data_IF_300526430810
#
_entry.id   IF_300526430810
#
_cell.length_a   1.000
_cell.length_b   1.000
_cell.length_c   1.000
_cell.angle_alpha   90.00
_cell.angle_beta   90.00
_cell.angle_gamma   90.00
#
_symmetry.space_group_name_H-M   'P 1'
#
loop_
_entity.id
_entity.type
_entity.pdbx_description
1 polymer ?
#
# COMPACT_ATOMS: atom_id res chain seq x y z
N UNK A 1 -4.48 -2.10 9.27
CA UNK A 1 -4.38 -0.59 8.42
C UNK A 1 -5.72 -0.70 7.59
N UNK A 2 -5.72 0.46 7.63
CA UNK A 2 -6.62 1.21 7.36
C UNK A 2 -7.09 1.97 6.01
N UNK A 3 -8.17 1.69 5.22
CA UNK A 3 -8.42 2.14 4.09
C UNK A 3 -8.27 3.57 3.58
N UNK A 4 -7.42 3.77 2.61
CA UNK A 4 -6.85 5.26 1.92
C UNK A 4 -8.02 6.27 2.69
N UNK A 5 -9.04 6.37 2.59
CA UNK A 5 -10.43 7.31 2.99
C UNK A 5 -10.25 6.69 4.39
N UNK A 6 -10.30 5.72 4.52
CA UNK A 6 -10.80 5.55 5.87
C UNK A 6 -9.75 5.89 6.85
N UNK A 7 -8.23 6.29 6.62
CA UNK A 7 -7.25 6.71 7.18
C UNK A 7 -7.51 8.53 7.23
N UNK A 8 -7.66 8.91 5.75
CA UNK A 8 -7.22 10.35 5.26
C UNK A 8 -8.88 10.98 6.60
N UNK A 9 -9.56 10.59 6.58
CA UNK A 9 -11.06 11.02 7.31
C UNK A 9 -11.24 10.65 8.81
N UNK A 10 -11.68 9.25 8.20
CA UNK A 10 -11.94 8.56 9.60
C UNK A 10 -11.21 8.41 10.63
N UNK A 11 -9.59 8.57 10.61
CA UNK A 11 -8.14 8.19 11.80
C UNK A 11 -7.76 9.96 11.52
N UNK A 12 -8.48 10.69 10.93
CA UNK A 12 -7.93 12.20 11.33
C UNK A 12 -6.35 12.67 11.17
N UNK A 13 -5.98 11.94 9.88
CA UNK A 13 -4.79 12.49 9.41
C UNK A 13 -5.15 13.25 8.27
N UNK A 14 -6.07 13.90 7.86
CA UNK A 14 -6.35 15.49 7.41
C UNK A 14 -6.03 16.38 8.05
N UNK A 15 -6.52 16.09 9.44
CA UNK A 15 -6.64 17.12 10.25
C UNK A 15 -5.18 17.24 11.13
N UNK A 16 -4.37 16.21 11.19
CA UNK A 16 -3.03 16.02 12.06
C UNK A 16 -2.12 16.84 10.64
N UNK A 17 -2.37 16.75 9.57
CA UNK A 17 -1.29 17.18 8.30
C UNK A 17 -2.12 18.49 8.42
N UNK A 18 -3.08 19.02 8.68
CA UNK A 18 -3.09 20.57 8.76
C UNK A 18 -2.52 21.30 9.81
N UNK A 19 -3.12 20.44 11.04
CA UNK A 19 -1.98 20.74 12.50
C UNK A 19 -0.37 20.98 12.32
N UNK A 20 0.03 19.80 11.73
CA UNK A 20 1.74 20.11 10.94
C UNK A 20 1.83 21.50 10.86
N UNK A 21 0.78 21.65 9.59
CA UNK A 21 1.05 22.62 8.86
C UNK A 21 1.23 23.50 9.09
N UNK A 22 -0.07 23.98 10.15
CA UNK A 22 -0.10 25.29 11.32
C UNK A 22 0.97 25.17 12.12
N UNK A 23 1.25 24.09 12.63
CA UNK A 23 2.40 23.95 13.76
C UNK A 23 4.26 24.78 13.53
N UNK A 24 4.30 24.15 11.88
CA UNK A 24 5.22 24.71 11.01
C UNK A 24 5.60 26.02 10.85
N UNK A 25 4.35 26.59 10.38
CA UNK A 25 3.88 27.96 10.30
C UNK A 25 4.22 28.59 11.23
N UNK A 26 3.42 28.45 12.28
CA UNK A 26 3.87 28.90 13.79
C UNK A 26 5.32 29.15 14.00
N UNK A 27 6.13 28.22 13.91
CA UNK A 27 7.88 27.77 13.99
C UNK A 27 8.19 28.99 13.17
N UNK A 28 8.07 28.71 11.90
CA UNK A 28 8.32 30.03 11.18
C UNK A 28 8.29 31.41 11.55
N UNK A 29 6.79 31.93 12.00
CA UNK A 29 6.61 32.93 12.58
C UNK A 29 7.32 33.10 13.54
N UNK A 30 7.22 32.47 14.66
CA UNK A 30 8.05 32.88 15.87
C UNK A 30 9.85 33.32 15.66
N UNK A 31 10.55 31.91 14.60
CA UNK A 31 11.92 32.30 13.99
C UNK A 31 11.86 33.45 13.29
N UNK A 32 10.88 34.46 12.35
CA UNK A 32 10.50 35.47 11.54
C UNK A 32 10.96 36.38 13.01
N UNK A 33 10.20 36.42 13.93
CA UNK A 33 9.79 37.23 14.48
C UNK A 33 11.38 37.24 15.66
N UNK A 34 11.42 36.27 16.01
CA UNK A 34 13.22 36.54 16.93
C UNK A 34 14.35 36.96 15.59
N UNK A 35 14.16 36.74 14.80
CA UNK A 35 15.04 37.34 14.02
C UNK A 35 15.24 39.01 13.65
N UNK A 36 13.47 39.26 13.98
CA UNK A 36 12.91 41.00 13.58
C UNK A 36 13.51 41.81 15.09
N UNK A 37 13.21 41.02 15.94
CA UNK A 37 13.97 41.31 17.47
C UNK A 37 15.62 41.34 17.88
N UNK A 38 15.80 40.50 17.38
CA UNK A 38 16.92 40.53 17.29
C UNK A 38 18.26 41.72 16.58
N UNK A 39 17.49 41.88 15.09
CA UNK A 39 17.85 43.21 14.14
C UNK A 39 17.68 44.46 14.60
N UNK A 40 16.22 44.58 15.33
CA UNK A 40 15.78 46.38 15.66
C UNK A 40 15.30 46.40 16.57
N UNK A 41 15.15 45.50 17.80
CA UNK A 41 15.20 45.69 18.90
C UNK A 41 13.12 45.29 19.42
N UNK A 42 12.94 44.73 20.70
CA UNK A 42 11.93 44.85 20.60
C UNK A 42 10.66 45.05 20.26
N UNK A 43 10.37 46.95 20.04
CA UNK A 43 9.45 47.62 20.01
C UNK A 43 9.54 47.84 18.52
N UNK A 44 10.24 48.04 17.83
CA UNK A 44 10.18 48.30 16.10
C UNK A 44 10.37 46.29 15.72
N UNK A 45 10.81 45.82 16.25
CA UNK A 45 10.80 44.12 15.82
C UNK A 45 9.15 43.86 15.77
N UNK A 46 8.21 44.04 16.94
CA UNK A 46 7.12 43.90 17.24
C UNK A 46 6.08 44.86 16.09
N UNK A 47 6.58 45.84 16.11
CA UNK A 47 5.93 46.81 14.81
C UNK A 47 5.62 46.01 13.47
N UNK A 48 7.16 45.65 13.15
CA UNK A 48 7.02 45.29 11.34
C UNK A 48 6.67 43.93 10.86
N UNK A 49 6.74 42.92 12.27
CA UNK A 49 5.76 42.01 12.23
C UNK A 49 4.08 41.97 12.23
N UNK A 50 3.76 43.12 13.08
CA UNK A 50 2.75 43.23 13.04
C UNK A 50 1.46 44.03 11.98
N UNK A 51 2.91 44.74 11.62
CA UNK A 51 2.11 45.50 10.62
C UNK A 51 2.09 44.56 8.66
N UNK A 52 2.98 43.48 8.90
CA UNK A 52 3.01 42.72 7.90
C UNK A 52 1.91 42.00 7.71
N UNK A 53 1.86 41.08 9.00
CA UNK A 53 0.34 39.98 9.51
C UNK A 53 -1.05 41.32 9.11
N UNK A 54 -1.32 42.40 9.56
CA UNK A 54 -1.76 43.04 8.69
C UNK A 54 -2.09 43.58 7.54
N UNK A 55 -1.04 43.58 7.09
CA UNK A 55 -0.99 44.05 5.21
C UNK A 55 -1.36 42.47 4.72
N UNK A 56 -1.05 42.04 5.46
CA UNK A 56 -1.62 40.36 4.64
C UNK A 56 -2.88 40.11 5.12
N UNK A 57 -3.33 40.44 5.81
CA UNK A 57 -4.69 40.11 6.57
C UNK A 57 -5.92 41.08 5.42
N UNK A 58 -5.59 42.53 5.78
CA UNK A 58 -6.43 43.34 5.45
C UNK A 58 -6.32 43.31 3.83
N UNK A 59 -4.77 43.76 3.56
CA UNK A 59 -4.71 43.98 2.23
C UNK A 59 -4.74 42.70 1.20
N UNK A 60 -3.72 41.98 1.29
CA UNK A 60 -3.48 40.66 0.43
C UNK A 60 -4.49 39.36 -0.32
N UNK A 61 -4.72 39.31 1.44
CA UNK A 61 -5.86 37.89 1.13
C UNK A 61 -6.80 38.36 0.50
N UNK A 62 -7.73 39.28 1.05
CA UNK A 62 -8.99 39.35 0.24
C UNK A 62 -8.97 39.77 -1.15
N UNK A 63 -8.25 40.26 -1.78
CA UNK A 63 -8.39 40.53 -2.98
C UNK A 63 -7.07 39.13 -3.89
N UNK A 64 -7.08 38.35 -3.37
CA UNK A 64 -6.53 37.40 -3.76
C UNK A 64 -7.17 36.81 -5.28
N UNK A 65 -6.99 36.69 -6.30
CA UNK A 65 -8.14 35.94 -7.56
C UNK A 65 -7.55 34.95 -8.06
N UNK A 66 -8.36 33.45 -8.02
CA UNK A 66 -7.70 32.54 -8.47
C UNK A 66 -7.30 32.38 -9.93
N UNK A 67 -7.77 33.22 -10.48
CA UNK A 67 -7.28 33.13 -12.25
C UNK A 67 -6.16 33.81 -12.59
N UNK A 68 -5.87 34.58 -11.52
CA UNK A 68 -3.86 34.94 -11.46
C UNK A 68 -3.30 34.42 -10.78
N UNK A 69 -3.86 33.29 -9.81
CA UNK A 69 -2.88 32.21 -9.16
C UNK A 69 -2.55 30.75 -9.75
N UNK A 70 -3.74 30.85 -10.92
CA UNK A 70 -3.89 29.55 -12.01
C UNK A 70 -3.05 29.83 -12.73
N UNK A 71 -3.17 31.37 -13.19
CA UNK A 71 -1.86 31.47 -14.60
C UNK A 71 -0.53 31.93 -13.97
N UNK A 72 0.01 32.03 -13.08
CA UNK A 72 1.33 31.70 -11.92
C UNK A 72 1.51 30.26 -11.92
N UNK A 73 0.61 29.51 -11.45
CA UNK A 73 0.98 28.02 -11.21
C UNK A 73 1.27 27.58 -12.68
N UNK A 74 0.70 27.71 -13.11
CA UNK A 74 0.45 27.16 -15.13
C UNK A 74 2.11 27.61 -15.74
N UNK A 75 2.45 29.15 -15.00
CA UNK A 75 3.75 29.44 -15.99
C UNK A 75 5.00 28.45 -14.97
N UNK A 76 4.71 28.77 -13.53
CA UNK A 76 5.84 27.69 -12.57
C UNK A 76 5.98 26.26 -13.03
N UNK A 77 4.79 25.53 -13.47
CA UNK A 77 4.57 24.40 -14.19
C UNK A 77 5.36 23.73 -15.42
N UNK A 78 5.56 25.27 -16.43
CA UNK A 78 6.13 25.12 -17.68
C UNK A 78 7.46 25.40 -17.75
N UNK A 79 7.98 26.20 -16.30
CA UNK A 79 9.52 26.63 -15.98
C UNK A 79 9.91 25.33 -15.09
N UNK A 80 9.35 24.65 -14.22
CA UNK A 80 10.16 23.18 -13.61
C UNK A 80 10.61 21.84 -15.12
N UNK A 81 9.15 22.49 -15.85
CA UNK A 81 9.64 21.16 -16.68
C UNK A 81 11.00 21.23 -17.48
N UNK A 82 10.47 22.70 -17.95
CA UNK A 82 12.45 22.87 -18.77
C UNK A 82 13.13 23.28 -18.29
N UNK A 83 13.64 22.99 -16.66
CA UNK A 83 14.26 22.71 -15.76
C UNK A 83 14.94 21.41 -15.89
N UNK A 84 14.77 20.66 -16.42
CA UNK A 84 15.34 19.23 -16.59
C UNK A 84 14.81 18.53 -15.48
N UNK A 85 13.48 18.72 -15.15
CA UNK A 85 13.02 17.77 -14.05
C UNK A 85 12.59 16.84 -14.12
N UNK A 86 11.84 16.16 -15.82
CA UNK A 86 11.86 14.99 -16.36
C UNK A 86 13.18 13.54 -16.06
N UNK A 87 14.49 14.66 -15.97
CA UNK A 87 15.60 13.44 -15.78
C UNK A 87 15.66 12.42 -14.46
N UNK A 88 14.28 13.08 -13.31
CA UNK A 88 14.07 12.70 -12.62
C UNK A 88 13.55 10.85 -12.99
N UNK A 89 12.61 11.31 -13.36
CA UNK A 89 12.08 10.28 -14.07
C UNK A 89 12.84 9.30 -14.98
N UNK A 90 13.92 9.89 -15.62
CA UNK A 90 15.21 9.01 -16.14
C UNK A 90 15.67 8.37 -15.39
N UNK A 91 16.36 8.69 -14.40
CA UNK A 91 16.99 8.42 -12.90
C UNK A 91 15.92 7.06 -12.90
N UNK A 92 14.70 7.30 -12.47
CA UNK A 92 13.34 6.34 -12.07
C UNK A 92 13.62 5.30 -12.97
N UNK A 93 13.52 4.87 -14.26
CA UNK A 93 13.09 4.40 -14.53
C UNK A 93 14.73 3.43 -15.12
N UNK A 94 15.93 4.25 -14.96
CA UNK A 94 17.14 3.08 -14.50
C UNK A 94 17.26 2.70 -13.67
N UNK A 95 16.63 3.31 -12.32
CA UNK A 95 16.70 2.27 -11.23
C UNK A 95 15.78 1.30 -10.97
N UNK A 96 14.49 1.36 -11.80
CA UNK A 96 13.48 0.08 -12.17
C UNK A 96 14.43 -1.14 -13.23
N UNK A 97 15.14 -0.47 -14.00
CA UNK A 97 15.73 -1.93 -14.55
C UNK A 97 16.91 -2.39 -14.35
N UNK A 98 17.39 -1.59 -13.14
CA UNK A 98 19.04 -2.41 -12.28
C UNK A 98 17.99 -3.08 -11.13
N UNK A 99 16.85 -2.62 -10.65
CA UNK A 99 15.94 -3.22 -9.65
C UNK A 99 15.83 -4.94 -10.23
N UNK A 100 15.51 -4.85 -11.03
CA UNK A 100 14.89 -6.06 -12.22
C UNK A 100 16.12 -7.03 -12.21
N UNK A 101 17.79 -6.91 -11.84
CA UNK A 101 18.63 -7.45 -11.34
C UNK A 101 18.73 -8.16 -10.34
N UNK A 102 18.39 -7.57 -9.27
CA UNK A 102 19.10 -7.59 -7.67
C UNK A 102 17.32 -8.11 -6.97
N UNK A 103 16.69 -7.88 -7.33
CA UNK A 103 15.29 -8.32 -6.38
C UNK A 103 15.33 -9.59 -6.75
N UNK A 104 15.08 -10.66 -5.28
CA UNK A 104 15.13 -11.74 -5.21
C UNK A 104 13.60 -12.34 -6.14
N UNK A 105 13.03 -12.59 -6.66
CA UNK A 105 12.36 -13.89 -6.75
C UNK A 105 11.64 -14.87 -5.89
N UNK A 106 12.87 -15.22 -5.50
CA UNK A 106 12.82 -16.05 -4.29
C UNK A 106 12.43 -16.14 -3.43
N UNK A 107 12.08 -14.95 -2.64
CA UNK A 107 11.46 -14.57 -1.43
C UNK A 107 10.32 -15.15 -1.24
N UNK A 108 9.94 -15.20 0.31
CA UNK A 108 9.04 -16.08 0.83
C UNK A 108 7.66 -14.63 0.50
N UNK A 109 8.01 -13.46 0.47
CA UNK A 109 7.10 -11.97 0.17
C UNK A 109 7.69 -10.96 -0.89
N UNK A 110 7.62 -11.74 -2.06
CA UNK A 110 7.88 -11.45 -3.16
C UNK A 110 7.16 -10.20 -3.80
N UNK A 111 5.84 -10.10 -3.88
CA UNK A 111 5.19 -8.79 -3.74
C UNK A 111 5.37 -7.44 -2.92
N UNK A 112 5.40 -8.08 -1.75
CA UNK A 112 6.42 -6.85 -0.23
C UNK A 112 7.36 -6.05 -0.90
N UNK A 113 8.53 -7.14 -0.84
CA UNK A 113 9.43 -6.67 -1.90
C UNK A 113 9.47 -5.37 -3.37
N UNK A 114 8.84 -6.30 -4.15
CA UNK A 114 8.69 -5.36 -5.10
C UNK A 114 8.19 -3.91 -5.03
N UNK A 115 6.75 -4.05 -4.01
CA UNK A 115 6.17 -2.91 -3.71
C UNK A 115 6.85 -1.86 -2.68
N UNK A 116 7.55 -2.35 -1.64
CA UNK A 116 8.40 -1.42 -0.69
C UNK A 116 9.37 -1.19 -1.35
N UNK A 117 10.60 -1.93 -2.31
CA UNK A 117 11.57 -1.20 -3.22
C UNK A 117 11.03 0.44 -3.73
N UNK A 118 9.79 -0.06 -4.85
CA UNK A 118 9.37 0.83 -5.67
C UNK A 118 8.71 2.01 -5.23
N UNK A 119 7.99 1.43 -3.81
CA UNK A 119 7.44 2.98 -3.38
C UNK A 119 8.20 4.09 -2.71
N UNK A 120 9.69 3.69 -1.96
CA UNK A 120 10.84 3.68 -1.39
C UNK A 120 11.15 4.66 -2.10
N UNK A 121 12.03 3.83 -3.49
CA UNK A 121 12.72 4.76 -4.49
C UNK A 121 11.89 6.16 -5.00
N UNK A 122 10.43 6.14 -5.17
CA UNK A 122 10.00 6.76 -5.59
C UNK A 122 9.25 7.77 -4.78
N UNK A 123 9.28 7.43 -3.42
CA UNK A 123 9.32 8.67 -2.18
C UNK A 123 10.86 9.51 -1.83
N UNK A 124 11.63 9.09 -1.60
CA UNK A 124 13.07 9.32 -2.28
C UNK A 124 13.35 10.61 -2.99
N UNK A 125 13.34 9.71 -4.10
CA UNK A 125 13.63 10.72 -5.45
C UNK A 125 12.49 11.81 -5.48
N UNK A 126 11.13 11.99 -5.27
CA UNK A 126 10.35 12.83 -5.08
C UNK A 126 10.35 14.08 -3.88
N UNK A 127 11.13 13.41 -2.50
CA UNK A 127 11.18 14.37 -1.86
C UNK A 127 12.42 15.27 -2.10
N UNK A 128 13.59 14.55 -2.83
CA UNK A 128 14.44 14.85 -3.02
C UNK A 128 14.66 16.13 -4.73
N UNK A 129 13.52 15.94 -5.40
CA UNK A 129 12.84 16.62 -6.21
C UNK A 129 11.83 18.35 -5.40
N UNK A 130 11.55 17.72 -4.93
CA UNK A 130 10.94 18.69 -4.05
C UNK A 130 11.53 19.90 -3.54
N UNK A 131 12.67 19.13 -2.22
CA UNK A 131 13.39 20.40 -2.31
C UNK A 131 14.24 21.13 -2.63
N UNK A 132 14.92 20.23 -4.18
CA UNK A 132 15.50 21.18 -5.43
C UNK A 132 14.57 22.59 -5.83
N UNK A 133 13.37 21.95 -6.24
CA UNK A 133 12.42 22.88 -6.93
C UNK A 133 12.00 24.21 -5.85
N UNK A 134 11.90 23.46 -4.49
CA UNK A 134 11.60 24.52 -3.35
C UNK A 134 12.57 25.62 -3.50
N UNK A 135 13.95 25.03 -3.14
CA UNK A 135 14.65 25.64 -2.64
C UNK A 135 15.28 26.55 -3.58
N UNK A 136 15.27 25.85 -4.64
CA UNK A 136 16.04 27.04 -6.11
C UNK A 136 14.95 27.86 -6.40
N UNK A 137 13.94 27.57 -6.72
CA UNK A 137 12.53 28.71 -6.95
C UNK A 137 13.01 29.69 -7.20
N UNK A 138 12.63 30.48 -5.86
CA UNK A 138 12.69 31.90 -5.78
C UNK A 138 14.47 32.41 -5.85
N UNK A 139 14.95 32.04 -5.49
CA UNK A 139 16.40 32.31 -5.89
C UNK A 139 16.76 32.99 -6.90
N UNK A 140 16.66 31.27 -7.98
CA UNK A 140 17.06 31.38 -9.46
C UNK A 140 16.07 32.72 -9.90
N UNK A 141 15.02 32.79 -9.77
CA UNK A 141 13.64 33.91 -10.22
C UNK A 141 14.67 35.47 -9.73
N UNK A 142 14.89 35.77 -8.56
CA UNK A 142 16.19 36.87 -8.36
C UNK A 142 17.63 37.23 -8.99
N UNK A 143 18.39 35.61 -9.54
CA UNK A 143 19.36 35.93 -9.84
C UNK A 143 19.43 36.48 -11.34
N UNK A 144 18.36 35.85 -12.21
CA UNK A 144 18.23 36.21 -13.52
C UNK A 144 16.54 36.98 -13.64
N UNK A 145 16.92 37.92 -12.82
CA UNK A 145 15.42 39.42 -12.60
C UNK A 145 14.40 38.82 -13.42
N UNK A 146 14.03 37.88 -13.59
CA UNK A 146 12.86 37.52 -13.78
C UNK A 146 11.96 37.76 -12.52
N UNK A 147 11.72 37.94 -11.26
CA UNK A 147 10.92 38.53 -10.11
C UNK A 147 10.48 40.10 -10.78
N UNK A 148 11.80 40.73 -11.04
CA UNK A 148 11.48 42.25 -11.46
C UNK A 148 10.34 42.44 -12.86
N UNK A 149 10.24 41.55 -13.39
CA UNK A 149 9.72 41.80 -14.42
C UNK A 149 8.04 41.04 -14.32
N UNK A 150 7.87 40.36 -13.03
CA UNK A 150 6.75 39.34 -12.15
C UNK A 150 6.21 40.76 -11.66
N UNK A 151 6.93 41.03 -10.71
CA UNK A 151 6.29 42.21 -9.72
C UNK A 151 5.85 43.72 -10.42
N UNK A 152 6.12 44.35 -11.31
CA UNK A 152 5.63 45.34 -12.15
C UNK A 152 4.48 45.06 -12.65
N UNK A 153 3.84 43.78 -13.02
CA UNK A 153 2.12 43.47 -12.84
C UNK A 153 1.66 44.13 -11.96
N UNK A 154 0.69 44.23 -11.69
CA UNK A 154 -0.85 44.20 -10.72
C UNK A 154 -0.91 42.95 -9.99
N UNK A 155 0.35 41.81 -9.38
CA UNK A 155 0.21 40.58 -9.06
C UNK A 155 0.40 40.76 -7.68
N UNK A 156 0.33 39.85 -6.74
CA UNK A 156 0.25 40.58 -5.14
C UNK A 156 1.69 39.28 -5.06
N UNK A 157 2.47 39.25 -4.03
CA UNK A 157 3.17 38.73 -3.48
C UNK A 157 2.77 37.14 -2.79
N UNK A 158 1.57 36.89 -2.42
CA UNK A 158 1.36 35.88 -1.86
C UNK A 158 0.11 35.13 -3.24
N UNK A 159 0.17 35.49 -4.16
CA UNK A 159 -0.60 35.33 -5.43
C UNK A 159 0.62 34.25 -6.13
N UNK A 160 1.93 34.53 -5.96
CA UNK A 160 3.11 34.33 -6.87
C UNK A 160 3.79 33.20 -6.08
N UNK A 161 3.33 33.34 -4.80
CA UNK A 161 3.61 32.07 -3.97
C UNK A 161 3.19 30.96 -3.57
N UNK A 162 1.72 31.06 -4.18
CA UNK A 162 0.43 29.85 -3.85
C UNK A 162 1.01 29.72 -5.39
N UNK A 163 0.84 30.30 -6.27
CA UNK A 163 1.22 29.99 -7.67
C UNK A 163 2.14 29.16 -8.28
N UNK A 164 3.45 29.19 -7.37
CA UNK A 164 5.00 28.43 -7.77
C UNK A 164 4.18 27.36 -6.48
N UNK A 165 3.58 26.97 -5.40
CA UNK A 165 2.92 25.81 -4.65
C UNK A 165 1.81 25.26 -5.49
N UNK A 166 1.29 25.39 -6.02
CA UNK A 166 0.19 24.81 -6.87
C UNK A 166 1.24 24.28 -8.19
N UNK A 167 1.86 25.41 -9.06
CA UNK A 167 2.70 24.57 -10.10
C UNK A 167 3.58 23.70 -9.65
N UNK A 168 4.47 23.53 -8.55
CA UNK A 168 5.47 22.63 -8.32
C UNK A 168 4.63 21.13 -7.52
N UNK A 169 3.65 21.60 -7.01
CA UNK A 169 2.48 20.06 -6.82
C UNK A 169 1.82 19.77 -7.54
N UNK A 170 1.64 20.74 -8.84
CA UNK A 170 1.22 20.09 -10.29
C UNK A 170 2.51 19.14 -10.78
N UNK A 171 3.68 19.71 -10.83
CA UNK A 171 4.87 18.81 -11.75
C UNK A 171 4.74 17.57 -10.68
N UNK A 172 4.80 17.90 -9.47
CA UNK A 172 5.47 16.63 -8.44
C UNK A 172 4.13 15.74 -8.80
N UNK A 173 2.95 15.68 -8.77
CA UNK A 173 1.60 14.97 -9.34
C UNK A 173 1.61 14.29 -10.60
N UNK A 174 1.99 15.29 -11.67
CA UNK A 174 2.26 14.61 -12.93
C UNK A 174 3.24 13.69 -13.36
N UNK A 175 4.71 13.50 -12.32
CA UNK A 175 5.83 13.00 -12.06
C UNK A 175 5.48 11.49 -11.32
N UNK A 176 4.82 11.88 -10.21
CA UNK A 176 3.78 10.55 -9.74
C UNK A 176 3.04 9.99 -10.22
N UNK A 177 2.19 10.31 -11.31
CA UNK A 177 0.94 9.45 -12.43
C UNK A 177 2.10 8.69 -13.14
N UNK A 178 3.28 9.08 -13.76
CA UNK A 178 3.96 8.69 -14.47
C UNK A 178 5.28 7.65 -13.87
N UNK A 179 5.72 7.60 -12.62
CA UNK A 179 6.04 6.89 -12.35
C UNK A 179 5.10 6.06 -11.32
N UNK A 180 4.12 5.88 -11.06
CA UNK A 180 2.80 4.99 -10.34
C UNK A 180 2.27 3.94 -11.86
N UNK A 181 2.78 4.47 -12.79
CA UNK A 181 2.57 3.76 -13.96
C UNK A 181 3.24 2.92 -14.67
N UNK A 182 4.70 3.62 -14.27
CA UNK A 182 5.60 2.69 -14.40
C UNK A 182 6.27 1.43 -13.49
N UNK A 183 5.94 1.93 -12.75
CA UNK A 183 5.72 0.86 -11.40
C UNK A 183 4.80 -0.24 -10.86
N UNK A 184 3.67 -0.03 -11.79
CA UNK A 184 2.66 -0.71 -12.05
C UNK A 184 2.97 -1.78 -12.94
N UNK A 185 3.37 -1.33 -13.90
CA UNK A 185 4.27 -2.46 -15.17
C UNK A 185 5.03 -2.93 -14.70
N UNK A 186 5.90 -2.62 -13.98
CA UNK A 186 7.38 -3.09 -13.08
C UNK A 186 6.74 -4.17 -12.48
N UNK A 187 5.99 -4.03 -11.58
CA UNK A 187 5.39 -5.06 -10.30
C UNK A 187 4.36 -5.87 -11.41
N UNK A 188 3.89 -5.75 -12.00
CA UNK A 188 3.03 -7.24 -12.46
C UNK A 188 3.38 -7.86 -13.47
N UNK A 189 4.79 -7.05 -14.43
CA UNK A 189 5.32 -8.27 -15.41
C UNK A 189 6.27 -8.68 -14.43
N UNK A 190 6.95 -8.21 -13.13
CA UNK A 190 8.15 -8.75 -12.21
C UNK A 190 7.15 -9.96 -11.59
N UNK A 191 6.74 -10.19 -11.60
CA UNK A 191 5.99 -11.02 -10.52
C UNK A 191 5.02 -12.03 -10.69
N UNK A 192 4.31 -11.94 -12.20
CA UNK A 192 3.80 -13.30 -13.03
C UNK A 192 4.67 -14.18 -13.60
N UNK A 193 4.50 -15.35 -13.10
CA UNK A 193 4.88 -16.50 -13.31
C UNK A 193 3.83 -17.22 -13.90
N UNK A 194 4.25 -18.62 -14.62
CA UNK A 194 3.73 -19.49 -15.28
C UNK A 194 3.76 -20.39 -14.93
N UNK A 195 3.16 -22.15 -14.53
CA UNK A 195 3.36 -23.27 -13.90
C UNK A 195 2.58 -24.30 -14.76
N UNK A 196 3.74 -25.29 -14.80
CA UNK A 196 3.02 -26.56 -15.78
C UNK A 196 2.33 -27.52 -14.52
N UNK A 197 2.10 -28.63 -14.78
CA UNK A 197 2.03 -30.02 -14.29
C UNK A 197 3.50 -30.62 -14.73
N UNK A 198 4.08 -30.94 -13.70
CA UNK A 198 5.45 -31.64 -13.85
C UNK A 198 5.08 -33.19 -13.26
N UNK A 199 4.36 -33.42 -12.21
CA UNK A 199 4.38 -34.59 -11.46
C UNK A 199 2.62 -34.87 -10.63
N UNK A 200 1.78 -36.07 -11.62
CA UNK A 200 0.80 -36.45 -10.80
C UNK A 200 1.28 -37.66 -10.32
N UNK A 201 0.50 -37.93 -8.57
CA UNK A 201 0.50 -39.13 -8.01
C UNK A 201 -0.92 -39.57 -7.55
N UNK A 202 -1.45 -40.21 -8.58
CA UNK A 202 -2.46 -40.86 -8.74
C UNK A 202 -3.76 -40.42 -9.40
N UNK A 203 -4.80 -40.44 -8.89
CA UNK A 203 -5.73 -39.53 -10.21
C UNK A 203 -6.11 -38.01 -9.76
N UNK A 204 -5.67 -37.69 -8.78
CA UNK A 204 -6.16 -36.44 -7.94
C UNK A 204 -5.10 -35.68 -7.60
N UNK A 205 -3.76 -36.12 -7.21
CA UNK A 205 -2.70 -35.60 -6.29
C UNK A 205 -1.46 -34.94 -7.50
N UNK A 206 -0.91 -34.04 -7.09
CA UNK A 206 0.64 -33.65 -8.00
C UNK A 206 1.13 -32.10 -7.97
N UNK A 207 2.24 -32.38 -8.68
CA UNK A 207 3.61 -31.13 -8.17
C UNK A 207 3.11 -30.32 -9.74
N UNK A 208 3.52 -28.69 -9.76
CA UNK A 208 4.22 -27.98 -10.82
C UNK A 208 5.00 -28.00 -11.10
N UNK A 209 6.03 -27.62 -12.34
CA UNK A 209 7.02 -27.23 -12.49
C UNK A 209 7.62 -26.31 -11.72
N UNK A 210 9.18 -26.56 -11.33
CA UNK A 210 9.96 -25.27 -10.72
C UNK A 210 10.29 -24.32 -11.49
N UNK A 211 9.52 -23.78 -11.14
CA UNK A 211 9.62 -21.91 -11.83
C UNK A 211 9.47 -20.93 -10.80
N UNK A 212 9.85 -19.35 -11.04
CA UNK A 212 10.36 -18.34 -10.22
C UNK A 212 10.53 -18.60 -8.89
N UNK A 213 11.70 -19.45 -8.46
CA UNK A 213 12.28 -20.43 -7.44
C UNK A 213 11.23 -20.81 -6.47
N UNK A 214 10.36 -21.63 -6.82
CA UNK A 214 8.87 -22.35 -6.54
C UNK A 214 8.46 -23.30 -7.02
N UNK A 215 7.71 -24.55 -6.35
CA UNK A 215 6.39 -25.24 -7.19
C UNK A 215 5.68 -25.36 -6.12
N UNK A 216 4.52 -25.91 -6.34
CA UNK A 216 3.28 -25.99 -6.09
C UNK A 216 2.77 -27.54 -5.68
N UNK A 217 2.10 -27.69 -4.41
CA UNK A 217 1.18 -29.09 -5.07
C UNK A 217 -0.12 -28.94 -4.83
N UNK A 218 -0.73 -29.69 -5.84
CA UNK A 218 -2.30 -29.38 -5.87
C UNK A 218 -2.72 -31.23 -5.85
N UNK A 219 -3.73 -31.14 -4.76
CA UNK A 219 -4.87 -31.94 -4.63
C UNK A 219 -6.16 -31.57 -4.98
N UNK A 220 -6.77 -32.64 -6.01
CA UNK A 220 -8.48 -32.44 -6.12
C UNK A 220 -9.01 -32.98 -5.48
N UNK A 221 -10.36 -32.36 -5.70
CA UNK A 221 -11.62 -33.37 -4.67
C UNK A 221 -12.09 -34.11 -6.29
N UNK A 222 -12.29 -35.58 -5.20
CA UNK A 222 -12.78 -36.41 -7.14
C UNK A 222 -14.11 -35.75 -7.14
N UNK A 223 -14.49 -35.81 -8.74
CA UNK A 223 -15.67 -35.44 -9.43
C UNK A 223 -15.53 -34.07 -9.22
N UNK A 224 -14.82 -32.88 -8.52
CA UNK A 224 -14.73 -31.59 -9.13
C UNK A 224 -13.75 -31.27 -10.58
N UNK A 225 -14.34 -30.88 -10.96
CA UNK A 225 -12.85 -29.88 -12.55
C UNK A 225 -11.86 -28.98 -11.98
N UNK A 226 -12.32 -28.30 -11.38
CA UNK A 226 -11.64 -27.20 -10.85
C UNK A 226 -11.23 -27.35 -9.11
N UNK A 227 -9.86 -27.10 -8.44
CA UNK A 227 -9.00 -26.87 -7.46
C UNK A 227 -7.98 -26.18 -7.55
N UNK A 228 -7.32 -25.52 -6.19
CA UNK A 228 -6.59 -24.76 -6.01
C UNK A 228 -5.50 -25.44 -5.48
N UNK A 229 -3.98 -24.90 -6.41
CA UNK A 229 -2.72 -25.58 -5.44
C UNK A 229 -2.62 -25.10 -3.78
N UNK A 230 -1.81 -25.36 -3.76
CA UNK A 230 -0.85 -25.47 -1.76
C UNK A 230 -0.91 -23.35 -2.30
N UNK A 231 -0.56 -22.41 -1.15
CA UNK A 231 -0.39 -21.18 -0.74
C UNK A 231 0.80 -21.52 -0.47
N UNK A 232 2.30 -20.87 -1.86
CA UNK A 232 3.76 -20.89 -1.73
C UNK A 232 3.62 -19.20 -1.86
N UNK A 233 4.22 -18.48 -1.82
CA UNK A 233 4.98 -17.61 -1.31
C UNK A 233 3.53 -16.59 -1.20
N UNK A 234 2.50 -16.46 -0.99
CA UNK A 234 1.46 -15.44 -0.57
C UNK A 234 0.64 -15.58 -1.99
N UNK A 235 0.69 -16.67 -2.98
CA UNK A 235 -0.21 -17.12 -3.91
C UNK A 235 -0.58 -18.46 -3.83
N UNK A 236 -2.07 -18.66 -5.40
CA UNK A 236 -2.32 -19.90 -5.18
C UNK A 236 -2.50 -19.78 -6.70
N UNK A 237 -2.66 -20.97 -7.41
CA UNK A 237 -2.76 -21.09 -8.99
C UNK A 237 -4.41 -22.17 -8.92
N UNK A 238 -4.94 -21.57 -10.14
CA UNK A 238 -6.22 -22.94 -9.87
C UNK A 238 -6.21 -23.65 -11.12
N UNK A 239 -6.37 -24.79 -10.69
CA UNK A 239 -5.75 -25.89 -11.63
C UNK A 239 -7.30 -26.89 -12.07
N UNK A 240 -7.47 -26.85 -13.58
CA UNK A 240 -8.37 -27.54 -14.02
C UNK A 240 -7.94 -29.13 -14.67
N UNK A 241 -9.29 -29.76 -14.61
CA UNK A 241 -9.08 -30.97 -14.87
C UNK A 241 -9.49 -30.80 -16.42
N UNK A 242 -8.37 -31.21 -17.75
CA UNK A 242 -9.52 -31.53 -18.99
C UNK A 242 -10.51 -32.93 -19.15
N UNK A 243 -10.84 -32.80 -19.98
CA UNK A 243 -11.60 -33.73 -20.62
C UNK A 243 -10.82 -35.09 -20.79
N UNK A 244 -9.59 -34.95 -21.43
CA UNK A 244 -8.50 -35.62 -21.35
C UNK A 244 -7.68 -36.38 -20.49
N UNK A 245 -8.21 -35.72 -19.06
CA UNK A 245 -7.39 -36.07 -17.83
C UNK A 245 -6.22 -35.44 -17.59
N UNK A 246 -5.76 -34.87 -18.37
CA UNK A 246 -4.62 -33.84 -18.47
C UNK A 246 -4.91 -32.81 -17.26
N UNK A 247 -4.00 -31.83 -16.74
CA UNK A 247 -4.34 -30.53 -15.68
C UNK A 247 -3.80 -29.36 -16.60
N UNK A 248 -4.65 -28.30 -16.13
CA UNK A 248 -3.84 -27.42 -16.36
C UNK A 248 -3.67 -26.36 -15.26
N UNK A 249 -2.56 -25.47 -14.76
CA UNK A 249 -2.42 -24.49 -14.02
C UNK A 249 -2.56 -23.25 -14.50
N UNK A 250 -3.30 -22.18 -14.18
CA UNK A 250 -4.18 -21.18 -14.36
C UNK A 250 -2.86 -20.17 -14.11
N UNK A 251 -3.11 -18.65 -14.07
CA UNK A 251 -2.35 -17.47 -13.91
C UNK A 251 -1.92 -17.48 -11.66
N UNK A 252 -0.88 -17.08 -11.42
CA UNK A 252 -1.39 -16.78 -9.64
C UNK A 252 -2.43 -15.84 -9.57
N UNK A 253 -2.82 -16.12 -8.26
CA UNK A 253 -4.36 -15.55 -7.91
C UNK A 253 -3.51 -15.28 -6.44
N UNK A 254 -3.81 -13.73 -6.37
CA UNK A 254 -3.65 -13.25 -4.54
C UNK A 254 -2.10 -13.05 -4.67
N UNK A 255 -1.20 -12.41 -5.45
CA UNK A 255 -0.05 -12.18 -5.36
C UNK A 255 0.11 -10.80 -4.97
N UNK A 256 -0.96 -9.70 -5.58
CA UNK A 256 -0.90 -8.34 -4.87
C UNK A 256 -2.29 -8.04 -3.99
N UNK A 257 -2.99 -8.81 -3.44
CA UNK A 257 -3.79 -8.65 -2.72
C UNK A 257 -3.67 -8.37 -1.35
N UNK A 258 -3.98 -6.85 -1.04
CA UNK A 258 -2.95 -6.40 0.08
C UNK A 258 -4.35 -6.98 1.10
N UNK A 259 -3.95 -8.55 1.55
CA UNK A 259 -5.05 -9.03 2.63
C UNK A 259 -4.88 -8.50 3.97
N UNK A 260 -6.08 -7.89 4.52
CA UNK A 260 -6.11 -6.99 6.15
C UNK A 260 -6.57 -8.53 6.46
N UNK A 261 -6.10 -9.37 7.04
CA UNK A 261 -6.64 -10.71 7.50
C UNK A 261 -7.31 -10.09 8.87
N UNK A 262 -8.75 -10.79 9.21
CA UNK A 262 -9.40 -10.19 10.48
C UNK A 262 -9.75 -11.48 10.78
N UNK A 263 -8.17 -11.81 11.87
CA UNK A 263 -8.27 -13.13 12.75
C UNK A 263 -9.39 -13.51 13.65
N UNK A 264 -10.28 -14.43 13.27
CA UNK A 264 -11.16 -14.88 14.07
C UNK A 264 -10.54 -15.56 15.75
N UNK A 265 -11.46 -15.35 16.90
CA UNK A 265 -11.14 -16.36 17.86
C UNK A 265 -11.78 -17.73 17.77
N UNK A 266 -10.77 -19.25 17.53
CA UNK A 266 -11.36 -20.18 17.50
C UNK A 266 -11.74 -20.49 19.00
N UNK A 267 -13.08 -21.39 18.76
CA UNK A 267 -13.52 -22.80 20.15
C UNK A 267 -14.10 -23.62 19.86
N UNK A 268 -13.91 -24.54 20.04
CA UNK A 268 -14.52 -25.95 19.73
C UNK A 268 -15.45 -26.81 20.79
N UNK A 269 -16.14 -27.76 20.53
CA UNK A 269 -17.09 -28.42 21.24
C UNK A 269 -16.34 -29.88 21.34
N UNK A 270 -16.29 -30.72 22.42
CA UNK A 270 -16.29 -32.20 22.96
C UNK A 270 -17.38 -33.12 22.33
N UNK A 271 -17.08 -34.21 22.47
CA UNK A 271 -18.34 -35.81 21.78
C UNK A 271 -19.36 -35.24 22.46
N UNK A 272 -19.79 -34.20 23.63
CA UNK A 272 -20.76 -34.01 24.58
C UNK A 272 -21.36 -32.76 24.17
N UNK A 273 -20.57 -31.87 23.17
CA UNK A 273 -21.20 -30.87 22.81
C UNK A 273 -20.62 -29.38 24.00
N UNK A 274 -19.72 -29.59 24.76
CA UNK A 274 -19.28 -28.85 26.32
C UNK A 274 -18.25 -27.89 25.38
N UNK A 275 -17.89 -26.77 25.43
CA UNK A 275 -17.11 -25.82 25.15
C UNK A 275 -15.49 -26.46 25.24
N UNK A 276 -14.61 -26.54 24.60
CA UNK A 276 -13.15 -26.66 24.77
C UNK A 276 -12.19 -25.93 23.94
N UNK A 277 -11.39 -25.62 24.01
CA UNK A 277 -9.69 -24.97 23.96
C UNK A 277 -8.81 -25.43 22.81
N UNK A 278 -9.19 -26.91 22.86
CA UNK A 278 -8.49 -27.66 21.64
C UNK A 278 -9.40 -28.97 20.98
N UNK A 279 -9.67 -29.15 19.73
CA UNK A 279 -9.82 -30.08 19.49
C UNK A 279 -9.34 -31.73 19.68
N UNK A 280 -9.82 -32.57 18.92
CA UNK A 280 -8.98 -34.09 19.14
C UNK A 280 -7.48 -34.25 18.53
N UNK A 281 -6.61 -34.60 19.02
CA UNK A 281 -5.30 -35.08 18.47
C UNK A 281 -5.74 -36.95 18.18
N UNK A 282 -4.86 -36.78 16.43
CA UNK A 282 -5.02 -37.89 16.54
C UNK A 282 -4.05 -38.77 16.55
N UNK A 283 -3.33 -38.75 16.88
CA UNK A 283 -1.90 -39.33 16.87
C UNK A 283 -0.95 -38.45 16.45
N UNK A 284 -0.83 -37.35 15.72
CA UNK A 284 0.01 -36.36 15.25
C UNK A 284 1.27 -36.12 16.32
N UNK A 285 2.84 -35.93 16.21
CA UNK A 285 3.50 -35.43 17.63
C UNK A 285 3.28 -33.89 17.62
N UNK A 286 2.63 -33.24 16.77
CA UNK A 286 2.55 -32.06 16.78
C UNK A 286 0.70 -31.73 17.05
N UNK A 287 1.19 -30.52 18.75
CA UNK A 287 -0.66 -29.96 18.75
C UNK A 287 -0.70 -28.97 17.82
N UNK A 288 -0.23 -28.85 16.81
CA UNK A 288 -0.86 -27.27 16.02
C UNK A 288 -1.96 -28.15 15.85
N UNK A 289 -2.00 -29.17 14.67
CA UNK A 289 -3.30 -29.14 14.37
C UNK A 289 -4.24 -30.29 15.29
N UNK A 290 -5.36 -29.54 15.52
CA UNK A 290 -6.60 -30.59 16.06
C UNK A 290 -7.40 -30.92 14.94
N UNK A 291 -8.45 -31.77 14.99
CA UNK A 291 -9.77 -32.41 14.37
C UNK A 291 -10.73 -32.22 14.75
N UNK A 292 -12.13 -32.51 14.40
CA UNK A 292 -13.44 -32.44 14.90
C UNK A 292 -13.45 -33.86 14.49
N UNK A 293 -14.67 -34.67 14.88
CA UNK A 293 -14.61 -35.69 14.75
C UNK A 293 -16.08 -35.61 14.32
N UNK A 294 -16.14 -36.67 12.72
CA UNK A 294 -17.26 -36.96 12.26
C UNK A 294 -18.14 -37.34 12.48
N UNK A 295 -19.74 -37.31 12.28
CA UNK A 295 -21.04 -37.50 12.52
C UNK A 295 -20.96 -37.67 14.24
N UNK A 296 -20.15 -36.93 14.92
CA UNK A 296 -20.26 -36.14 16.27
C UNK A 296 -20.68 -34.66 16.27
N UNK A 297 -21.19 -34.30 17.61
CA UNK A 297 -21.48 -33.23 17.93
C UNK A 297 -20.46 -32.23 17.65
N UNK A 298 -19.58 -32.69 17.83
CA UNK A 298 -18.05 -31.59 17.73
C UNK A 298 -18.25 -30.68 16.80
N UNK A 299 -18.10 -29.18 16.90
CA UNK A 299 -17.84 -28.14 16.25
C UNK A 299 -16.45 -27.47 16.36
N UNK A 300 -16.21 -26.47 15.58
CA UNK A 300 -15.37 -25.47 14.87
C UNK A 300 -16.13 -24.19 15.30
N UNK A 301 -16.04 -23.44 16.27
CA UNK A 301 -16.93 -21.96 15.96
C UNK A 301 -15.47 -20.98 15.90
N UNK A 302 -15.84 -19.94 14.68
CA UNK A 302 -14.74 -19.13 14.71
C UNK A 302 -16.16 -17.73 15.17
N UNK A 303 -15.19 -16.89 15.67
CA UNK A 303 -15.90 -15.48 16.25
C UNK A 303 -15.04 -14.25 15.51
N UNK A 304 -15.49 -13.21 15.19
CA UNK A 304 -14.90 -12.11 14.45
C UNK A 304 -16.04 -10.79 14.91
N UNK A 305 -14.99 -10.40 16.06
CA UNK A 305 -15.56 -9.18 16.74
C UNK A 305 -15.80 -8.14 16.27
N UNK A 306 -14.75 -7.90 14.91
CA UNK A 306 -14.58 -6.14 14.24
C UNK A 306 -14.87 -6.44 12.87
N UNK A 307 -16.14 -6.89 12.75
CA UNK A 307 -16.56 -7.28 11.37
C UNK A 307 -17.88 -6.51 11.01
N UNK A 308 -18.10 -5.54 10.18
CA UNK A 308 -19.31 -4.97 9.84
C UNK A 308 -19.56 -4.88 8.37
N UNK A 309 -20.76 -5.39 7.78
CA UNK A 309 -21.67 -5.05 6.81
C UNK A 309 -21.00 -3.82 5.80
N UNK A 310 -20.69 -2.56 6.40
CA UNK A 310 -20.04 -1.50 5.62
C UNK A 310 -18.55 -1.93 5.27
N UNK A 311 -17.77 -3.04 5.61
CA UNK A 311 -16.58 -3.42 5.32
C UNK A 311 -16.81 -4.11 4.38
N UNK A 312 -17.67 -4.96 3.69
CA UNK A 312 -17.53 -5.73 2.94
C UNK A 312 -18.87 -5.73 1.79
N UNK A 313 -18.87 -4.91 1.45
CA UNK A 313 -20.01 -4.46 0.08
C UNK A 313 -21.56 -4.31 0.98
N UNK A 314 -21.71 -3.58 1.72
CA UNK A 314 -22.91 -3.73 2.74
C UNK A 314 -23.22 -4.93 3.03
N UNK A 315 -22.34 -6.21 3.10
CA UNK A 315 -23.03 -7.45 3.60
C UNK A 315 -23.02 -8.39 2.12
N UNK A 316 -23.39 -8.00 1.07
CA UNK A 316 -23.36 -8.94 -0.16
C UNK A 316 -22.33 -9.94 -0.48
N UNK A 317 -21.15 -9.84 0.09
CA UNK A 317 -20.38 -10.82 0.33
C UNK A 317 -18.91 -10.98 1.16
N UNK A 318 -19.05 -11.86 1.84
CA UNK A 318 -17.80 -11.62 3.14
C UNK A 318 -17.16 -13.06 2.85
N UNK A 319 -15.70 -12.69 1.99
CA UNK A 319 -14.52 -13.40 1.63
C UNK A 319 -14.24 -14.08 2.93
N UNK A 320 -14.16 -15.70 2.76
CA UNK A 320 -13.73 -16.25 3.83
C UNK A 320 -12.53 -17.59 3.59
N UNK A 321 -11.27 -17.04 3.91
CA UNK A 321 -10.48 -18.04 3.33
C UNK A 321 -10.44 -19.12 4.59
N UNK A 322 -10.07 -20.30 4.26
CA UNK A 322 -9.91 -21.19 5.17
C UNK A 322 -9.31 -22.40 4.73
N UNK A 323 -8.20 -22.89 5.41
CA UNK A 323 -7.53 -24.33 5.23
C UNK A 323 -8.09 -25.53 5.94
N UNK A 324 -8.48 -25.83 5.34
CA UNK A 324 -9.34 -27.56 6.36
C UNK A 324 -8.90 -28.89 5.99
N UNK A 325 -8.49 -29.59 6.20
CA UNK A 325 -8.10 -31.42 6.00
C UNK A 325 -9.01 -32.09 6.60
N UNK A 326 -9.49 -32.87 5.64
CA UNK A 326 -10.18 -33.94 5.91
C UNK A 326 -9.53 -34.97 5.69
N UNK A 327 -9.92 -36.37 6.71
CA UNK A 327 -9.19 -37.72 6.15
C UNK A 327 -9.71 -38.35 6.77
N UNK A 328 -9.73 -39.60 6.43
CA UNK A 328 -11.05 -40.77 6.77
C UNK A 328 -9.89 -41.91 7.64
N UNK A 329 -10.53 -42.11 8.70
CA UNK A 329 -9.46 -43.18 9.68
C UNK A 329 -10.45 -44.45 9.59
N UNK A 330 -10.17 -45.50 10.14
CA UNK A 330 -11.08 -46.52 10.78
C UNK A 330 -11.13 -46.41 11.90
N UNK A 331 -12.27 -46.30 13.07
CA UNK A 331 -12.18 -46.27 14.27
C UNK A 331 -12.27 -47.45 14.73
N UNK A 332 -11.47 -48.34 15.71
CA UNK A 332 -11.33 -49.49 16.32
C UNK A 332 -12.07 -49.53 17.14
N UNK A 333 -12.20 -50.20 18.20
CA UNK A 333 -12.82 -50.45 19.36
C UNK A 333 -12.63 -49.14 20.39
N UNK A 334 -12.94 -48.03 20.62
CA UNK A 334 -13.12 -47.20 21.69
C UNK A 334 -13.18 -47.24 22.89
N UNK A 335 -13.92 -48.36 23.22
CA UNK A 335 -14.37 -48.78 24.57
C UNK A 335 -13.38 -49.19 25.43
N UNK A 336 -12.63 -49.91 24.86
CA UNK A 336 -12.12 -51.40 25.17
C UNK A 336 -10.46 -50.33 25.82
N UNK A 337 -10.28 -50.26 26.61
CA UNK A 337 -8.69 -49.78 27.16
C UNK A 337 -7.51 -50.64 26.71
N UNK A 338 -6.40 -50.22 26.04
CA UNK A 338 -5.88 -51.13 25.65
C UNK A 338 -5.15 -52.10 27.12
N UNK A 339 -5.40 -53.38 26.51
CA UNK A 339 -4.82 -54.77 27.09
C UNK A 339 -2.94 -54.43 26.98
N UNK A 340 -2.25 -54.03 28.01
CA UNK A 340 -0.97 -53.77 28.34
C UNK A 340 -0.18 -55.52 28.52
#
# INVERSE_FOLDING_TARGET
>A
MWGYFQWLIGEWALVQGVLVTAGIAIVAFVVCYLISLAKWGPSEGFYQVTRVVYELIARDLPNTTIKRIYALARLAFQEALRRRVLVVMAVFIIGLLFAGWFLDAGSSNVAQLYISFVMTGTSYLVILLGLFLSCFSLPTDIKNKTIQTITTKPVRSTEIVLGRIFGFTAVGTMLLVGMGRLSYGFIKRGIVHEHEVESTEGAAEGATTYDARHAHQFRMIEGEAVGVTDTVKGHTHVVRRQDDGSFTVGPPEGLLNARIPIFGKLHMTDRSGNVVQKGLNVGYESEYQTFIEGNSPMSAVWTFPAVSASQFQDGEFLPIEMSLQAFRTLKGDVVTGVRG
#
